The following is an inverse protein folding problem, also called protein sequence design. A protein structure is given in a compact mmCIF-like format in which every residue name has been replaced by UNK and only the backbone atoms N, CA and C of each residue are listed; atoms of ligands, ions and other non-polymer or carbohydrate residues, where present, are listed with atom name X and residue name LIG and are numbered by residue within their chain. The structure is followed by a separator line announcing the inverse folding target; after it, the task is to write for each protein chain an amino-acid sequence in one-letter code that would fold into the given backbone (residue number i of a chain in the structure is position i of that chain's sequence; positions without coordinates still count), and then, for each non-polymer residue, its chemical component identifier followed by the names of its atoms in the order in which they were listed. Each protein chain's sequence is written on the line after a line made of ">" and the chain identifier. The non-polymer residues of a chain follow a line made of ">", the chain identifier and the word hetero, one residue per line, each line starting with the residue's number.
data_IF_469689973534
#
_entry.id   IF_469689973534
#
_cell.length_a   1.000
_cell.length_b   1.000
_cell.length_c   1.000
_cell.angle_alpha   90.00
_cell.angle_beta   90.00
_cell.angle_gamma   90.00
#
_symmetry.space_group_name_H-M   'P 1'
#
loop_
_entity.id
_entity.type
_entity.pdbx_description
1 polymer ?
#
# COMPACT_ATOMS: atom_id res chain seq x y z
N UNK A 1 -30.01 51.30 10.73
CA UNK A 1 -30.18 50.14 11.05
C UNK A 1 -30.66 49.56 9.60
N UNK A 2 -31.48 49.59 9.02
CA UNK A 2 -32.28 49.26 7.54
C UNK A 2 -30.75 48.86 6.64
N UNK A 3 -29.80 49.38 6.64
CA UNK A 3 -28.37 49.31 5.93
C UNK A 3 -27.64 48.37 6.48
N UNK A 4 -27.44 48.11 7.82
CA UNK A 4 -26.29 46.65 7.99
C UNK A 4 -27.62 45.67 8.13
N UNK A 5 -28.85 45.86 8.29
CA UNK A 5 -29.52 44.44 7.77
C UNK A 5 -29.54 43.79 6.57
N UNK A 6 -29.41 44.62 5.72
CA UNK A 6 -29.29 44.35 4.31
C UNK A 6 -27.48 43.87 3.87
N UNK A 7 -26.87 44.21 4.30
CA UNK A 7 -25.25 44.21 4.63
C UNK A 7 -25.18 42.81 4.78
N UNK A 8 -26.07 42.38 5.78
CA UNK A 8 -25.93 40.88 7.02
C UNK A 8 -26.82 39.69 5.93
N UNK A 9 -27.77 40.32 5.42
CA UNK A 9 -28.62 39.67 4.82
C UNK A 9 -27.78 38.81 3.12
N UNK A 10 -26.90 39.86 2.88
CA UNK A 10 -26.39 39.47 1.44
C UNK A 10 -25.11 39.05 1.92
N UNK A 11 -24.55 39.06 3.13
CA UNK A 11 -23.69 38.19 3.19
C UNK A 11 -23.90 36.68 3.69
N UNK A 12 -25.25 36.30 4.25
CA UNK A 12 -25.53 34.73 4.38
C UNK A 12 -26.04 34.39 2.95
N UNK A 13 -26.39 35.12 2.11
CA UNK A 13 -26.82 34.81 0.32
C UNK A 13 -25.45 34.10 0.14
N UNK A 14 -24.10 35.06 0.08
CA UNK A 14 -23.14 34.88 -0.57
C UNK A 14 -22.30 33.31 0.10
N UNK A 15 -22.22 33.76 1.34
CA UNK A 15 -21.19 32.86 2.10
C UNK A 15 -20.94 31.06 1.46
N UNK A 16 -22.47 30.84 1.65
CA UNK A 16 -22.37 29.60 1.13
C UNK A 16 -22.08 29.24 -0.41
N UNK A 17 -21.85 29.99 -1.03
CA UNK A 17 -21.20 29.85 -2.26
C UNK A 17 -20.06 30.12 -2.60
N UNK A 18 -19.41 30.73 -1.78
CA UNK A 18 -18.17 31.04 -1.69
C UNK A 18 -17.06 29.84 -1.56
N UNK A 19 -18.12 28.76 -0.72
CA UNK A 19 -16.88 27.46 -0.28
C UNK A 19 -17.63 26.44 -0.96
N UNK A 20 -18.36 26.23 -1.72
CA UNK A 20 -18.67 24.53 -2.53
C UNK A 20 -18.48 22.97 -1.71
N UNK A 21 -18.49 22.73 -1.72
CA UNK A 21 -18.20 21.20 -0.81
C UNK A 21 -16.89 20.84 -2.02
N UNK A 22 -15.55 20.61 -1.62
CA UNK A 22 -14.82 20.01 -2.49
C UNK A 22 -15.46 18.66 -3.40
N UNK A 23 -15.79 18.91 -4.74
CA UNK A 23 -16.03 17.89 -5.48
C UNK A 23 -14.76 16.72 -5.03
N UNK A 24 -14.63 15.59 -4.57
CA UNK A 24 -13.90 14.94 -4.26
C UNK A 24 -13.22 14.63 -6.52
N UNK A 25 -12.40 14.63 -6.14
CA UNK A 25 -11.36 14.51 -7.80
C UNK A 25 -11.91 13.06 -7.94
N UNK A 26 -12.61 12.13 -8.77
CA UNK A 26 -12.77 11.11 -9.69
C UNK A 26 -12.00 10.31 -9.94
N UNK A 27 -10.67 10.37 -9.49
CA UNK A 27 -9.45 10.07 -9.97
C UNK A 27 -9.77 8.72 -9.01
N UNK A 28 -10.35 7.50 -9.53
CA UNK A 28 -10.28 6.43 -8.93
C UNK A 28 -9.24 5.58 -9.05
N UNK A 29 -8.88 5.81 -6.96
CA UNK A 29 -7.32 5.02 -7.58
C UNK A 29 -7.19 3.66 -7.89
N UNK A 30 -6.19 3.48 -8.55
CA UNK A 30 -5.69 2.22 -9.29
C UNK A 30 -6.17 0.94 -8.36
N UNK A 31 -6.63 0.04 -8.75
CA UNK A 31 -7.36 -1.10 -8.12
C UNK A 31 -7.96 -1.58 -6.48
N UNK A 32 -7.99 -2.43 -5.98
CA UNK A 32 -8.92 -2.44 -4.75
C UNK A 32 -8.67 -2.66 -3.50
N UNK A 33 -7.51 -3.23 -3.21
CA UNK A 33 -6.39 -3.60 -2.50
C UNK A 33 -5.10 -2.50 -3.20
N UNK A 34 -4.46 -1.66 -1.82
CA UNK A 34 -3.46 -1.69 -2.13
C UNK A 34 -2.04 -2.16 -0.72
N UNK A 35 -0.88 -2.50 -1.14
CA UNK A 35 -0.24 -3.03 -0.54
C UNK A 35 0.88 -2.31 -0.47
N UNK A 36 1.80 -1.22 0.19
CA UNK A 36 2.94 -0.53 0.08
C UNK A 36 4.06 -0.54 1.34
N UNK A 37 5.02 -0.52 1.02
CA UNK A 37 6.03 -0.32 1.75
C UNK A 37 6.99 0.51 1.82
N UNK A 38 7.48 1.25 2.74
CA UNK A 38 9.16 2.18 2.87
C UNK A 38 9.66 2.04 3.82
N UNK A 39 11.51 2.36 3.64
CA UNK A 39 12.05 2.16 4.10
C UNK A 39 13.47 3.30 4.54
N UNK A 40 14.34 3.36 5.36
CA UNK A 40 14.84 4.37 5.04
C UNK A 40 15.91 4.60 3.85
N UNK A 41 16.16 5.60 3.67
CA UNK A 41 16.83 6.12 2.43
C UNK A 41 18.39 5.50 2.27
N UNK A 42 18.92 5.74 1.20
CA UNK A 42 20.42 5.00 0.82
C UNK A 42 20.45 3.78 -0.01
N UNK A 43 21.69 2.97 0.07
CA UNK A 43 22.02 2.06 -1.29
C UNK A 43 20.62 0.30 -0.56
N UNK A 44 19.57 0.55 0.50
CA UNK A 44 19.08 -0.74 1.15
C UNK A 44 18.33 -0.74 -0.05
N UNK A 45 18.27 -2.39 -0.85
CA UNK A 45 17.16 -2.69 -1.55
C UNK A 45 15.86 -4.00 -1.13
N UNK A 46 14.94 -3.44 -1.06
CA UNK A 46 14.23 -4.05 0.55
C UNK A 46 12.99 -4.28 -1.31
N UNK A 47 12.63 -5.39 -1.41
CA UNK A 47 11.37 -5.88 -1.88
C UNK A 47 9.76 -6.00 -1.11
N UNK A 48 9.02 -5.89 -2.01
CA UNK A 48 7.38 -5.97 -1.47
C UNK A 48 7.10 -7.34 -2.66
N UNK A 49 6.66 -8.17 -1.67
CA UNK A 49 6.50 -9.86 -2.34
C UNK A 49 4.67 -10.15 -1.86
N UNK A 50 3.57 -10.06 -3.29
CA UNK A 50 2.18 -10.28 -2.75
C UNK A 50 2.10 -11.45 -3.12
N UNK A 51 0.80 -11.91 -2.42
CA UNK A 51 0.37 -13.22 -3.29
C UNK A 51 -0.98 -12.76 -3.04
N UNK A 52 -1.49 -13.92 -3.92
CA UNK A 52 -3.13 -14.67 -3.59
C UNK A 52 -3.34 -16.00 -3.67
N UNK A 53 -4.25 -16.22 -2.85
CA UNK A 53 -4.25 -17.83 -2.81
C UNK A 53 -2.84 -18.62 -3.22
N UNK A 54 -2.79 -19.61 -3.44
CA UNK A 54 -1.71 -20.24 -3.80
C UNK A 54 -1.09 -19.71 -5.64
N UNK A 55 -1.80 -18.48 -5.74
CA UNK A 55 -0.13 -18.25 -7.15
C UNK A 55 0.98 -18.01 -6.78
N UNK A 56 2.06 -17.52 -8.33
CA UNK A 56 2.74 -17.33 -8.11
C UNK A 56 2.89 -15.49 -7.51
N UNK A 57 3.92 -15.65 -6.92
CA UNK A 57 3.92 -14.29 -6.07
C UNK A 57 4.66 -13.25 -7.09
N UNK A 58 3.41 -11.85 -6.79
CA UNK A 58 3.99 -11.08 -7.49
C UNK A 58 5.18 -9.97 -6.67
N UNK A 59 6.42 -9.27 -7.68
CA UNK A 59 7.40 -9.13 -6.61
C UNK A 59 8.73 -8.25 -8.21
N UNK A 60 9.58 -7.89 -7.53
CA UNK A 60 10.39 -7.65 -8.88
C UNK A 60 11.09 -8.87 -10.19
N UNK A 61 10.64 -10.02 -9.56
CA UNK A 61 10.96 -11.01 -10.85
C UNK A 61 9.65 -11.32 -11.49
N UNK A 62 8.27 -11.37 -11.18
CA UNK A 62 7.40 -11.54 -11.87
C UNK A 62 6.18 -9.90 -11.46
N UNK A 63 6.58 -9.13 -11.96
CA UNK A 63 5.59 -7.77 -12.01
C UNK A 63 4.15 -7.64 -12.28
N UNK A 64 3.30 -8.57 -12.50
CA UNK A 64 2.18 -8.89 -12.75
C UNK A 64 1.77 -10.44 -12.74
N UNK A 65 0.86 -10.27 -11.95
CA UNK A 65 -0.10 -11.83 -11.70
C UNK A 65 -1.54 -11.27 -11.82
N UNK A 66 -2.28 -12.61 -11.65
CA UNK A 66 -4.06 -12.41 -12.46
C UNK A 66 -4.63 -11.64 -11.52
N UNK A 67 -4.12 -11.33 -10.02
CA UNK A 67 -4.75 -10.66 -8.91
C UNK A 67 -3.99 -9.36 -8.46
N UNK A 68 -2.27 -9.18 -8.33
CA UNK A 68 -1.54 -8.38 -7.81
C UNK A 68 -1.33 -7.96 -8.95
N UNK A 69 -0.13 -6.79 -9.07
CA UNK A 69 0.93 -5.75 -10.13
C UNK A 69 1.59 -5.07 -9.48
N UNK A 70 2.66 -5.31 -9.36
CA UNK A 70 3.64 -4.15 -9.20
C UNK A 70 3.54 -2.75 -9.93
N UNK A 71 3.74 -1.68 -8.91
CA UNK A 71 3.97 -0.57 -9.90
C UNK A 71 4.94 -0.38 -10.25
N UNK A 72 6.14 -0.26 -9.05
CA UNK A 72 7.75 -0.15 -9.36
C UNK A 72 8.24 -1.09 -8.50
N UNK A 73 9.28 -1.49 -8.92
CA UNK A 73 10.47 -1.79 -8.60
C UNK A 73 11.38 -1.21 -8.46
N UNK A 74 11.46 -0.70 -7.22
CA UNK A 74 12.48 0.54 -6.70
C UNK A 74 13.98 0.37 -6.18
N UNK A 75 14.75 -0.12 -6.50
CA UNK A 75 16.54 -0.16 -6.39
C UNK A 75 17.02 0.91 -5.26
N UNK A 76 15.92 1.78 -4.41
CA UNK A 76 16.93 3.02 -3.60
C UNK A 76 17.04 3.90 -4.23
N UNK A 77 18.03 4.21 -4.17
CA UNK A 77 19.31 5.42 -4.35
C UNK A 77 19.65 4.95 -5.75
N UNK A 78 20.16 3.90 -6.40
CA UNK A 78 20.25 3.59 -7.95
C UNK A 78 19.91 4.05 -8.74
N UNK A 79 18.62 4.36 -8.78
CA UNK A 79 17.74 4.83 -10.02
C UNK A 79 16.39 5.60 -9.61
N UNK A 80 16.87 6.15 -8.44
CA UNK A 80 15.66 7.62 -8.32
C UNK A 80 16.28 9.17 -8.08
N UNK A 81 16.12 10.13 -7.83
CA UNK A 81 16.24 11.27 -8.24
C UNK A 81 15.61 11.87 -6.77
N UNK A 82 15.38 11.11 -6.05
CA UNK A 82 14.74 11.50 -4.72
C UNK A 82 15.29 10.30 -3.79
N UNK A 83 15.28 11.03 -2.63
CA UNK A 83 15.53 10.18 -1.16
C UNK A 83 14.53 8.84 -0.65
N UNK A 84 13.74 9.17 -1.26
CA UNK A 84 12.54 7.85 -0.81
C UNK A 84 12.65 6.64 -1.38
N UNK A 85 12.71 6.09 -0.93
CA UNK A 85 12.83 4.84 -0.80
C UNK A 85 11.25 3.90 -0.53
N UNK A 86 10.20 3.65 -1.81
CA UNK A 86 9.43 3.18 -1.71
C UNK A 86 8.70 1.80 -2.87
N UNK A 87 8.13 0.76 -2.54
CA UNK A 87 7.32 0.24 -3.01
C UNK A 87 6.17 -0.13 -2.79
N UNK A 88 5.23 -0.29 -3.94
CA UNK A 88 3.34 -0.42 -3.90
C UNK A 88 2.79 -1.38 -5.03
N UNK A 89 2.20 -2.21 -4.16
CA UNK A 89 2.05 -3.35 -5.43
C UNK A 89 0.00 -3.25 -5.22
N UNK A 90 -0.52 -3.55 -6.36
CA UNK A 90 -2.12 -2.85 -6.72
C UNK A 90 -3.02 -3.93 -6.93
N UNK A 91 -4.44 -4.49 -6.39
CA UNK A 91 -4.91 -5.42 -6.88
C UNK A 91 -5.81 -5.06 -8.17
N UNK A 92 -6.37 -6.20 -8.99
CA UNK A 92 -7.23 -5.96 -9.50
C UNK A 92 -8.16 -7.09 -9.40
N UNK A 93 -9.05 -6.53 -8.72
CA UNK A 93 -10.24 -7.08 -8.13
C UNK A 93 -9.83 -7.95 -6.50
N UNK A 94 -10.84 -8.33 -6.07
CA UNK A 94 -10.65 -8.63 -4.40
C UNK A 94 -11.28 -10.26 -4.78
N UNK A 95 -11.12 -11.15 -5.68
CA UNK A 95 -11.39 -12.99 -5.23
C UNK A 95 -10.93 -13.14 -4.33
N UNK A 96 -11.66 -14.13 -3.56
CA UNK A 96 -11.89 -14.56 -2.07
C UNK A 96 -10.60 -15.78 -2.34
N UNK A 97 -9.81 -15.81 -1.20
CA UNK A 97 -8.66 -16.30 -0.88
C UNK A 97 -7.95 -15.90 0.45
N UNK A 98 -6.51 -16.45 0.54
CA UNK A 98 -5.89 -15.82 1.30
C UNK A 98 -4.80 -14.60 0.75
N UNK A 99 -4.77 -13.25 1.36
CA UNK A 99 -3.75 -12.71 0.68
C UNK A 99 -2.96 -12.13 1.36
N UNK A 100 -1.60 -12.11 0.95
CA UNK A 100 -0.65 -12.18 1.79
C UNK A 100 0.59 -11.05 1.47
N UNK A 101 1.39 -10.22 2.19
CA UNK A 101 2.46 -9.17 1.95
C UNK A 101 3.71 -9.81 3.21
N UNK A 102 4.52 -10.04 2.33
CA UNK A 102 5.55 -10.16 2.83
C UNK A 102 6.67 -8.94 2.53
N UNK A 103 7.79 -8.65 3.30
CA UNK A 103 9.02 -7.95 3.25
C UNK A 103 10.23 -8.39 3.22
N UNK A 104 11.21 -8.30 2.02
CA UNK A 104 12.57 -9.27 2.00
C UNK A 104 13.35 -7.95 1.55
N UNK A 105 15.02 -8.54 2.30
CA UNK A 105 15.78 -7.77 2.10
C UNK A 105 16.21 -7.96 0.80
N UNK A 106 16.27 -7.69 0.01
CA UNK A 106 16.91 -8.26 -1.34
C UNK A 106 18.66 -7.42 -1.21
N UNK A 107 19.06 -6.52 -1.00
CA UNK A 107 20.41 -6.72 -0.59
C UNK A 107 20.84 -5.02 0.45
N UNK A 108 20.90 -5.92 1.37
CA UNK A 108 21.27 -5.10 2.96
C UNK A 108 22.22 -4.96 3.39
N UNK A 109 23.17 -3.76 3.35
CA UNK A 109 24.43 -4.29 3.55
C UNK A 109 24.72 -3.33 4.98
N UNK A 110 23.49 -3.11 5.78
CA UNK A 110 22.98 -2.57 7.13
C UNK A 110 21.91 -3.02 7.40
N UNK A 111 22.36 -3.82 8.74
CA UNK A 111 20.61 -4.40 9.14
C UNK A 111 20.84 -3.65 10.62
N UNK A 112 19.73 -4.32 11.23
CA UNK A 112 18.00 -3.96 10.90
C UNK A 112 17.66 -2.60 10.36
N UNK A 113 16.76 -3.44 9.33
CA UNK A 113 16.17 -2.33 8.28
C UNK A 113 14.75 -2.29 9.04
N UNK A 114 14.47 -0.84 9.52
CA UNK A 114 12.84 -1.24 9.62
C UNK A 114 12.33 -0.85 8.08
N UNK A 115 11.08 -1.71 8.04
CA UNK A 115 10.48 -1.40 6.74
C UNK A 115 8.89 -1.25 7.29
N UNK A 116 8.84 0.04 7.14
CA UNK A 116 7.01 0.70 7.46
C UNK A 116 6.62 -0.15 6.42
N UNK A 117 4.96 -0.64 6.82
CA UNK A 117 4.08 -1.10 5.66
C UNK A 117 2.41 -1.31 5.92
N UNK A 118 2.35 -0.76 4.98
CA UNK A 118 0.73 -0.46 4.75
C UNK A 118 -0.06 -1.07 3.92
N UNK A 119 -1.21 -1.48 4.47
CA UNK A 119 -1.90 -2.59 3.66
C UNK A 119 -3.98 -1.96 3.50
N UNK A 120 -4.16 -1.32 2.47
CA UNK A 120 -5.43 -0.65 2.70
C UNK A 120 -6.23 -1.06 1.35
N UNK A 121 -7.71 -0.75 1.57
CA UNK A 121 -8.34 -0.50 0.88
C UNK A 121 -8.59 1.03 -0.15
N UNK A 122 -8.30 0.50 -1.58
CA UNK A 122 -8.92 2.25 -2.26
C UNK A 122 -10.02 2.61 -2.30
N UNK A 123 -10.89 2.55 -1.44
CA UNK A 123 -12.05 3.27 -0.89
C UNK A 123 -11.49 3.85 0.57
N UNK A 124 -10.30 3.54 0.92
CA UNK A 124 -9.65 4.11 2.41
C UNK A 124 -10.20 3.55 3.41
N UNK A 125 -10.45 2.02 3.25
CA UNK A 125 -10.25 1.09 4.76
C UNK A 125 -8.73 0.49 4.94
N UNK A 126 -8.59 0.89 6.18
CA UNK A 126 -7.18 -0.10 6.56
C UNK A 126 -6.93 -1.05 6.87
N UNK A 127 -6.35 -2.28 6.08
CA UNK A 127 -6.48 -3.63 6.70
C UNK A 127 -5.64 -3.95 7.90
N UNK A 128 -4.16 -3.24 7.39
CA UNK A 128 -3.06 -3.06 8.55
C UNK A 128 -1.79 -2.33 8.19
N UNK A 129 -1.67 -1.79 9.04
CA UNK A 129 -0.44 -0.78 9.08
C UNK A 129 0.72 -1.31 10.36
N UNK A 130 2.18 -1.43 9.83
CA UNK A 130 2.96 -1.54 11.37
C UNK A 130 4.62 -1.95 10.41
N UNK A 131 5.13 -1.84 11.23
CA UNK A 131 7.08 -2.05 11.15
C UNK A 131 7.22 -3.77 11.16
N UNK A 132 7.93 -3.96 10.34
CA UNK A 132 8.54 -5.42 10.23
C UNK A 132 10.33 -4.93 10.35
N UNK A 133 10.77 -5.74 11.14
CA UNK A 133 12.49 -5.28 11.01
C UNK A 133 12.92 -6.62 10.36
N UNK A 134 13.86 -6.08 9.47
CA UNK A 134 14.88 -7.42 8.45
C UNK A 134 15.62 -6.88 9.35
N UNK A 135 16.25 -8.41 10.24
CA UNK A 135 17.60 -8.15 10.63
C UNK A 135 18.91 -8.52 10.41
N UNK A 136 18.49 -9.38 9.27
CA UNK A 136 19.26 -10.23 8.12
C UNK A 136 19.42 -9.80 6.89
N UNK A 137 19.97 -9.83 5.97
CA UNK A 137 20.48 -9.80 4.20
C UNK A 137 19.46 -11.06 3.74
N UNK A 138 19.23 -10.76 2.52
CA UNK A 138 18.24 -12.32 2.28
C UNK A 138 16.97 -12.44 2.95
N UNK A 139 16.95 -11.70 4.13
CA UNK A 139 15.60 -12.18 5.13
C UNK A 139 14.57 -12.23 4.37
N UNK A 140 13.31 -12.62 4.44
CA UNK A 140 12.01 -12.48 4.38
C UNK A 140 11.15 -12.72 5.18
N UNK A 141 10.06 -12.25 5.53
CA UNK A 141 9.51 -11.49 6.57
C UNK A 141 7.80 -11.31 6.13
N UNK A 142 6.94 -12.46 6.84
CA UNK A 142 5.20 -11.58 6.37
C UNK A 142 5.26 -10.76 7.52
N UNK A 143 4.45 -9.41 6.67
CA UNK A 143 4.18 -8.61 7.58
C UNK A 143 2.62 -8.89 7.97
N UNK A 144 2.04 -9.15 6.72
CA UNK A 144 0.95 -9.35 7.18
C UNK A 144 -0.08 -10.75 6.40
N UNK A 145 -0.92 -11.86 6.61
CA UNK A 145 -1.27 -12.58 5.57
C UNK A 145 -3.10 -12.23 5.57
N UNK A 146 -4.25 -12.09 5.28
CA UNK A 146 -5.48 -12.28 5.88
C UNK A 146 -6.45 -12.84 4.84
N UNK A 147 -7.77 -12.92 4.82
CA UNK A 147 -8.39 -13.55 4.31
C UNK A 147 -9.50 -12.24 3.36
N UNK A 148 -10.21 -12.72 2.23
CA UNK A 148 -10.89 -12.01 1.39
C UNK A 148 -11.67 -13.31 1.38
N UNK A 149 -13.39 -12.60 1.51
CA UNK A 149 -14.48 -13.26 1.01
C UNK A 149 -15.77 -12.33 0.92
N UNK A 150 -16.11 -12.42 -0.44
CA UNK A 150 -17.17 -11.63 -1.06
C UNK A 150 -16.75 -10.04 -1.01
N UNK A 151 -15.37 -9.97 -1.53
CA UNK A 151 -14.78 -8.66 -1.84
C UNK A 151 -14.56 -7.84 -0.16
N UNK A 152 -14.80 -8.53 0.75
CA UNK A 152 -14.62 -7.91 1.99
C UNK A 152 -13.65 -8.73 2.98
N UNK A 153 -12.46 -8.17 3.57
CA UNK A 153 -11.68 -8.68 4.75
C UNK A 153 -12.33 -9.56 5.96
N UNK A 154 -11.96 -10.34 5.95
CA UNK A 154 -12.37 -11.21 7.03
C UNK A 154 -11.64 -11.25 8.21
N UNK A 155 -12.54 -10.39 8.87
CA UNK A 155 -11.70 -10.18 10.47
C UNK A 155 -11.65 -11.03 10.89
N UNK A 156 -10.30 -10.68 12.02
CA UNK A 156 -9.64 -11.85 12.96
C UNK A 156 -9.41 -12.88 11.82
N UNK A 157 -8.85 -13.30 10.56
CA UNK A 157 -8.20 -13.54 9.78
C UNK A 157 -6.84 -13.29 9.49
N UNK A 158 -6.60 -12.41 10.22
CA UNK A 158 -5.21 -11.77 10.55
C UNK A 158 -3.64 -12.07 11.10
N UNK A 159 -2.61 -12.47 10.35
CA UNK A 159 -1.75 -13.22 11.11
C UNK A 159 -0.26 -12.81 10.49
N UNK A 160 0.61 -12.86 11.33
CA UNK A 160 2.10 -12.26 10.87
C UNK A 160 2.96 -13.82 10.83
N UNK A 161 2.20 -14.90 10.92
CA UNK A 161 3.09 -16.35 10.43
C UNK A 161 3.54 -16.39 9.47
N UNK A 162 5.09 -16.62 9.29
CA UNK A 162 5.35 -16.19 7.63
C UNK A 162 5.11 -17.79 6.78
N UNK A 163 4.91 -16.96 5.56
CA UNK A 163 4.30 -17.52 4.43
C UNK A 163 5.73 -17.72 3.04
N UNK A 164 5.92 -18.51 3.21
CA UNK A 164 6.71 -18.84 1.76
C UNK A 164 6.20 -18.30 0.59
N UNK A 165 7.10 -17.49 -0.30
CA UNK A 165 6.22 -17.24 -1.17
C UNK A 165 6.95 -18.03 -2.73
N UNK A 166 5.75 -18.05 -3.26
CA UNK A 166 6.27 -19.02 -5.03
C UNK A 166 6.43 -17.97 -5.79
N UNK A 167 8.34 -17.70 -5.28
CA UNK A 167 8.69 -16.57 -6.65
C UNK A 167 8.62 -16.90 -7.68
N UNK A 168 8.99 -18.51 -7.93
CA UNK A 168 9.29 -18.92 -9.70
C UNK A 168 10.81 -18.74 -9.71
N UNK A 169 11.84 -19.15 -8.81
CA UNK A 169 12.72 -19.08 -8.54
C UNK A 169 13.90 -19.25 -10.58
N UNK A 170 14.10 -18.10 -10.23
CA UNK A 170 15.46 -17.97 -11.76
C UNK A 170 16.58 -18.85 -11.33
#
# INVERSE_FOLDING_TARGET
>A
MAMLLGVVAVAIFILPSINPPAEADPISQPGNLIASISWPSGPIDVDIWVSHANEKAVGYSNKSGKVWSLLRDDLGEANDATPLNYESAFTRGLPDGEYAVNVRCFGCAKVPVPVAVEVRLAEGGMVWAGTVQLERDKQERTAIRFRVLDGAVVQGSESQVFKQMKRGDA
#
